data_IF_852545475744
#
_entry.id   IF_852545475744
#
_cell.length_a   1.000
_cell.length_b   1.000
_cell.length_c   1.000
_cell.angle_alpha   90.00
_cell.angle_beta   90.00
_cell.angle_gamma   90.00
#
_symmetry.space_group_name_H-M   'P 1'
#
loop_
_entity.id
_entity.type
_entity.pdbx_description
1 polymer ?
#
# COMPACT_ATOMS: atom_id res chain seq x y z
N UNK A 1 23.94 0.75 -21.03
CA UNK A 1 22.71 0.60 -20.51
C UNK A 1 22.52 1.19 -18.74
N UNK A 2 22.21 2.61 -18.71
CA UNK A 2 22.28 3.29 -17.76
C UNK A 2 21.09 2.96 -16.31
N UNK A 3 22.11 2.78 -15.13
CA UNK A 3 21.78 2.31 -13.98
C UNK A 3 20.67 2.92 -13.26
N UNK A 4 19.81 2.56 -12.56
CA UNK A 4 18.83 2.88 -12.19
C UNK A 4 19.37 3.16 -10.32
N UNK A 5 19.84 4.61 -10.67
CA UNK A 5 20.09 5.21 -9.30
C UNK A 5 19.13 5.11 -8.14
N UNK A 6 19.44 4.33 -7.39
CA UNK A 6 17.92 4.51 -6.07
C UNK A 6 18.62 5.18 -5.14
N UNK A 7 17.46 6.43 -5.48
CA UNK A 7 17.61 7.21 -4.36
C UNK A 7 17.54 7.09 -2.87
N UNK A 8 18.45 6.62 -2.00
CA UNK A 8 18.02 6.44 -0.67
C UNK A 8 17.76 7.77 0.23
N UNK A 9 16.46 8.01 -0.34
CA UNK A 9 15.52 8.74 0.90
C UNK A 9 15.63 8.20 2.01
N UNK A 10 16.67 8.50 2.64
CA UNK A 10 16.51 8.20 4.50
C UNK A 10 15.27 8.64 5.09
N UNK A 11 14.19 8.88 4.85
CA UNK A 11 13.74 9.64 5.20
C UNK A 11 13.52 10.00 7.20
N UNK A 12 13.73 10.97 7.18
CA UNK A 12 14.05 11.45 8.50
C UNK A 12 13.25 10.69 9.35
N UNK A 13 13.13 9.48 10.18
CA UNK A 13 12.37 9.11 11.12
C UNK A 13 11.66 10.15 11.93
N UNK A 14 10.50 10.82 11.17
CA UNK A 14 9.25 10.65 11.85
C UNK A 14 9.23 10.29 13.55
N UNK A 15 9.57 10.60 14.38
CA UNK A 15 9.87 9.36 15.58
C UNK A 15 7.61 8.95 16.02
N UNK A 16 7.20 7.58 15.52
CA UNK A 16 5.85 7.53 16.08
C UNK A 16 5.45 6.26 15.17
N UNK A 17 5.28 6.54 14.06
CA UNK A 17 4.29 6.22 12.92
C UNK A 17 5.03 5.02 11.39
N UNK A 18 6.14 4.77 11.48
CA UNK A 18 5.97 4.05 10.72
C UNK A 18 7.24 2.78 10.40
N UNK A 19 6.21 1.93 10.77
CA UNK A 19 6.92 0.36 11.21
C UNK A 19 7.33 -0.08 9.83
N UNK A 20 8.63 -0.34 9.26
CA UNK A 20 9.77 -0.94 8.68
C UNK A 20 9.95 -2.01 9.13
N UNK A 21 9.19 -2.92 9.82
CA UNK A 21 9.72 -3.88 10.13
C UNK A 21 9.82 -4.97 9.06
N UNK A 22 11.17 -5.80 9.23
CA UNK A 22 11.49 -6.92 8.00
C UNK A 22 10.45 -7.78 7.70
N UNK A 23 10.32 -8.78 6.65
CA UNK A 23 9.47 -9.53 5.63
C UNK A 23 8.81 -10.29 6.49
N UNK A 24 9.14 -10.50 8.04
CA UNK A 24 8.39 -11.38 8.59
C UNK A 24 7.47 -10.52 9.82
N UNK A 25 7.62 -8.94 10.15
CA UNK A 25 7.50 -8.88 11.60
C UNK A 25 5.69 -7.93 11.72
N UNK A 26 5.40 -7.45 10.62
CA UNK A 26 3.92 -6.69 10.25
C UNK A 26 3.86 -6.80 8.59
N UNK A 27 3.23 -7.45 8.54
CA UNK A 27 2.62 -7.14 7.14
C UNK A 27 1.19 -6.28 7.31
N UNK A 28 1.37 -5.06 7.07
CA UNK A 28 0.63 -3.94 7.33
C UNK A 28 -0.01 -3.73 6.31
N UNK A 29 0.12 -4.09 5.02
CA UNK A 29 -0.27 -3.89 3.32
C UNK A 29 -1.11 -5.62 2.86
N UNK A 30 -0.69 -6.34 3.38
CA UNK A 30 -1.73 -7.35 3.60
C UNK A 30 -2.86 -7.18 3.24
N UNK A 31 -4.03 -7.12 4.56
CA UNK A 31 -5.41 -6.78 3.83
C UNK A 31 -5.90 -5.52 3.04
N UNK A 32 -5.12 -5.04 2.53
CA UNK A 32 -4.88 -3.72 1.63
C UNK A 32 -5.40 -4.12 0.08
N UNK A 33 -4.50 -3.62 -0.83
CA UNK A 33 -4.51 -3.72 -2.37
C UNK A 33 -4.26 -5.75 -2.28
N UNK A 34 -3.04 -6.04 -1.60
CA UNK A 34 -2.51 -7.26 -2.05
C UNK A 34 -3.82 -8.23 -1.75
N UNK A 35 -4.63 -7.90 -0.77
CA UNK A 35 -5.99 -9.06 -0.90
C UNK A 35 -6.92 -9.15 -2.13
N UNK A 36 -6.39 -8.19 -2.91
CA UNK A 36 -7.89 -8.44 -4.26
C UNK A 36 -6.62 -8.78 -5.55
N UNK A 37 -5.80 -8.71 -5.18
CA UNK A 37 -4.62 -8.94 -6.30
C UNK A 37 -4.59 -10.29 -7.09
N UNK A 38 -4.55 -10.55 -8.22
CA UNK A 38 -4.40 -11.63 -9.07
C UNK A 38 -3.62 -12.24 -8.72
N UNK A 39 -3.05 -13.26 -9.14
CA UNK A 39 -2.18 -14.82 -9.14
C UNK A 39 -0.82 -14.14 -10.20
N UNK A 40 0.41 -13.55 -9.80
CA UNK A 40 0.86 -13.48 -10.65
C UNK A 40 1.20 -11.56 -11.39
N UNK A 41 0.76 -10.97 -10.37
CA UNK A 41 0.91 -9.50 -10.63
C UNK A 41 1.61 -9.21 -10.14
N UNK A 42 2.82 -8.25 -10.08
CA UNK A 42 3.30 -7.44 -9.59
C UNK A 42 2.64 -6.42 -8.57
N UNK A 43 3.82 -6.07 -7.25
CA UNK A 43 2.80 -5.10 -6.34
C UNK A 43 4.41 -4.95 -5.52
N UNK A 44 4.72 -3.73 -5.32
CA UNK A 44 5.28 -2.56 -4.27
C UNK A 44 4.62 -1.44 -3.66
N UNK A 45 4.56 -1.97 -2.50
CA UNK A 45 3.48 -0.72 -1.64
C UNK A 45 4.28 -0.38 -0.06
N UNK A 46 3.79 0.56 -0.08
CA UNK A 46 3.90 1.15 1.48
C UNK A 46 2.13 1.60 2.26
N UNK A 47 2.20 0.75 2.80
CA UNK A 47 1.15 1.12 3.62
C UNK A 47 1.13 2.43 4.96
N UNK A 48 0.19 3.25 5.06
CA UNK A 48 0.34 4.18 6.32
C UNK A 48 -1.15 4.35 7.33
N UNK A 49 -0.40 4.45 8.57
CA UNK A 49 -2.00 4.79 9.52
C UNK A 49 -1.93 5.57 10.44
N UNK A 50 -2.83 6.48 10.74
CA UNK A 50 -2.21 7.87 11.82
C UNK A 50 -3.80 8.12 12.44
N UNK A 51 -3.20 8.97 13.22
CA UNK A 51 -4.68 9.93 13.37
C UNK A 51 -5.99 10.30 13.29
N UNK A 52 -6.68 10.74 13.66
CA UNK A 52 -8.08 10.78 13.43
C UNK A 52 -8.73 10.33 11.94
N UNK A 53 -8.54 9.08 12.56
CA UNK A 53 -9.02 7.59 11.51
C UNK A 53 -8.47 8.00 10.19
N UNK A 54 -7.18 7.89 10.43
CA UNK A 54 -6.21 8.01 8.71
C UNK A 54 -5.60 6.51 8.33
N UNK A 55 -5.90 6.02 7.34
CA UNK A 55 -5.42 4.84 6.90
C UNK A 55 -4.98 5.45 5.19
N UNK A 56 -4.31 5.06 4.34
CA UNK A 56 -3.76 5.15 3.37
C UNK A 56 -2.68 3.81 2.62
N UNK A 57 -2.50 4.26 1.42
CA UNK A 57 -1.34 2.95 0.85
C UNK A 57 -1.04 3.63 -0.51
N UNK A 58 0.27 3.40 -0.59
CA UNK A 58 0.49 4.03 -2.19
C UNK A 58 1.20 2.56 -2.61
N UNK A 59 0.73 1.90 -3.71
CA UNK A 59 1.55 1.04 -4.39
C UNK A 59 1.87 1.32 -6.19
N UNK A 60 3.40 0.66 -6.39
CA UNK A 60 3.29 0.09 -8.26
C UNK A 60 2.64 -0.91 -8.19
N UNK A 61 1.80 -0.91 -8.80
CA UNK A 61 1.47 -2.43 -9.19
C UNK A 61 0.86 -2.67 -10.95
N UNK A 62 0.88 -4.57 -11.17
CA UNK A 62 0.51 -4.11 -12.93
C UNK A 62 0.74 -5.96 -12.72
N UNK A 63 -0.07 -6.20 -14.28
CA UNK A 63 -0.11 -7.67 -14.91
C UNK A 63 1.31 -8.18 -14.99
N UNK A 64 1.03 -9.80 -15.33
CA UNK A 64 2.77 -9.91 -15.97
C UNK A 64 4.07 -10.53 -14.96
N UNK A 65 3.95 -9.19 -13.91
CA UNK A 65 5.29 -9.31 -12.94
C UNK A 65 5.76 -7.80 -13.16
N UNK A 66 5.19 -7.05 -14.11
CA UNK A 66 5.51 -6.13 -14.19
C UNK A 66 4.99 -4.79 -13.67
N UNK A 67 5.45 -3.66 -12.69
CA UNK A 67 4.82 -2.58 -12.72
C UNK A 67 4.20 -2.13 -13.87
N UNK A 68 3.23 -1.34 -14.14
CA UNK A 68 2.40 -0.74 -14.94
C UNK A 68 1.60 0.54 -14.76
N UNK A 69 1.15 1.14 -13.34
CA UNK A 69 0.33 1.95 -12.89
C UNK A 69 1.10 2.15 -11.45
N UNK A 70 0.91 3.36 -11.01
CA UNK A 70 0.84 3.73 -9.32
C UNK A 70 -0.29 4.55 -9.13
N UNK A 71 -1.11 3.56 -7.86
CA UNK A 71 -2.52 3.63 -7.17
C UNK A 71 -1.69 4.26 -5.26
N UNK A 72 -2.69 5.32 -5.45
CA UNK A 72 -2.63 6.12 -4.24
C UNK A 72 -4.06 5.55 -3.96
N UNK A 73 -4.75 5.84 -2.26
CA UNK A 73 -5.64 5.73 -1.48
C UNK A 73 -5.48 6.03 -0.27
N UNK A 74 -5.92 7.13 0.08
CA UNK A 74 -6.03 7.93 1.14
C UNK A 74 -7.40 8.20 1.73
N UNK A 75 -7.31 8.56 3.17
CA UNK A 75 -8.83 8.01 3.67
C UNK A 75 -8.39 9.14 4.84
N UNK A 76 -8.98 9.57 5.56
CA UNK A 76 -9.44 10.18 6.95
C UNK A 76 -10.61 11.05 7.13
N UNK A 77 -10.43 11.22 8.75
CA UNK A 77 -11.69 11.74 9.16
C UNK A 77 -12.98 10.59 9.72
N UNK A 78 -12.68 9.27 9.52
CA UNK A 78 -13.53 7.59 9.78
C UNK A 78 -13.37 7.60 11.09
N UNK A 79 -14.53 7.30 11.62
CA UNK A 79 -14.61 6.80 13.12
C UNK A 79 -14.84 4.90 12.80
N UNK A 80 -14.38 4.27 11.57
CA UNK A 80 -14.29 3.03 11.53
C UNK A 80 -13.48 2.33 12.16
N UNK A 81 -13.36 1.14 12.22
CA UNK A 81 -12.34 -0.20 13.12
C UNK A 81 -11.09 0.11 11.88
N UNK A 82 -10.05 -0.22 12.43
CA UNK A 82 -8.81 -0.66 11.74
C UNK A 82 -9.17 -1.55 10.35
N UNK A 83 -9.93 -2.75 11.07
CA UNK A 83 -10.24 -3.57 9.78
C UNK A 83 -11.35 -3.45 8.69
N UNK A 84 -12.24 -2.44 9.25
CA UNK A 84 -13.26 -1.63 8.23
C UNK A 84 -12.71 -0.69 7.39
N UNK A 85 -11.85 0.21 7.54
CA UNK A 85 -10.58 0.64 6.95
C UNK A 85 -9.78 -0.03 5.85
N UNK A 86 -9.14 -1.14 6.51
CA UNK A 86 -8.74 -2.20 5.80
C UNK A 86 -9.90 -2.22 4.48
N UNK A 87 -10.64 -3.25 4.78
CA UNK A 87 -11.25 -3.31 3.67
C UNK A 87 -11.82 -2.45 3.08
N UNK A 88 -12.33 -1.78 2.88
CA UNK A 88 -12.66 -0.07 2.29
C UNK A 88 -11.94 0.12 1.23
N UNK A 89 -10.57 -0.36 1.73
CA UNK A 89 -9.18 0.23 0.72
C UNK A 89 -9.18 -1.29 -0.44
N UNK A 90 -9.39 -2.64 0.14
CA UNK A 90 -9.44 -3.60 -0.40
C UNK A 90 -10.59 -3.18 -1.73
N UNK A 91 -11.86 -3.43 -1.42
CA UNK A 91 -12.92 -3.20 -2.15
C UNK A 91 -12.69 -2.06 -3.42
N UNK A 92 -11.65 -0.15 -2.77
CA UNK A 92 -11.65 0.14 -3.92
C UNK A 92 -10.47 -1.01 -4.61
N UNK A 93 -9.06 -1.39 -4.05
CA UNK A 93 -8.61 -2.00 -5.23
C UNK A 93 -9.01 -2.73 -5.68
N UNK A 94 -10.28 -3.76 -5.46
CA UNK A 94 -10.59 -4.59 -6.16
C UNK A 94 -11.34 -4.21 -7.50
N UNK A 95 -11.85 -2.93 -7.66
CA UNK A 95 -12.63 -2.31 -8.20
C UNK A 95 -11.55 -2.15 -9.34
N UNK A 96 -10.64 -0.92 -9.39
CA UNK A 96 -9.58 -0.61 -9.63
C UNK A 96 -9.17 -1.98 -11.00
N UNK A 97 -8.83 -3.17 -10.04
CA UNK A 97 -8.59 -4.31 -10.73
C UNK A 97 -8.97 -5.00 -11.56
N UNK A 98 -10.30 -5.17 -10.87
CA UNK A 98 -11.56 -5.14 -12.06
C UNK A 98 -11.94 -4.48 -13.53
N UNK A 99 -11.41 -3.35 -13.60
CA UNK A 99 -11.02 -1.89 -14.75
C UNK A 99 -9.68 -1.83 -15.15
N UNK A 100 -8.51 -2.97 -14.89
CA UNK A 100 -7.30 -2.68 -15.20
C UNK A 100 -6.96 -2.33 -16.61
#
# INVERSE_FOLDING_TARGET
MPAFEWVHVQLHQQKGMISLSPPTICNSAGPLLRSALPAGWFIADKSGAGERGSRGIIAALGPDGKPSRIVVIYTTGSQATMDERNRQIAEIGASLIKHW
#
